data_IF_089348563610
#
_entry.id   IF_089348563610
#
_cell.length_a   1.000
_cell.length_b   1.000
_cell.length_c   1.000
_cell.angle_alpha   90.00
_cell.angle_beta   90.00
_cell.angle_gamma   90.00
#
_symmetry.space_group_name_H-M   'P 1'
#
loop_
_entity.id
_entity.type
_entity.pdbx_description
1 polymer ?
#
# COMPACT_ATOMS: atom_id res chain seq x y z
N UNK A 1 -31.13 -1.53 8.72
CA UNK A 1 -30.03 -0.98 8.87
C UNK A 1 -28.61 -0.62 8.39
N UNK A 2 -28.48 -0.20 7.50
CA UNK A 2 -26.97 -0.12 6.68
C UNK A 2 -26.00 0.73 7.86
N UNK A 3 -25.32 -0.30 7.73
CA UNK A 3 -23.53 0.56 8.61
C UNK A 3 -22.75 0.86 7.84
N UNK A 4 -22.96 1.88 6.96
CA UNK A 4 -21.90 2.17 6.15
C UNK A 4 -21.02 3.03 7.00
N UNK A 5 -19.45 2.38 6.53
CA UNK A 5 -18.03 2.85 7.33
C UNK A 5 -17.84 3.64 6.56
N UNK A 6 -17.74 4.85 6.85
CA UNK A 6 -17.26 6.13 5.85
C UNK A 6 -15.69 6.00 5.78
N UNK A 7 -15.32 5.78 4.36
CA UNK A 7 -14.27 6.04 4.00
C UNK A 7 -13.37 7.58 4.38
N UNK A 8 -13.01 7.95 5.58
CA UNK A 8 -12.17 8.68 5.97
C UNK A 8 -11.04 8.42 4.66
N UNK A 9 -10.25 9.24 3.94
CA UNK A 9 -8.78 9.57 3.36
C UNK A 9 -8.41 10.07 4.65
N UNK A 10 -6.94 8.82 4.89
CA UNK A 10 -6.48 8.87 5.73
C UNK A 10 -5.62 10.17 4.94
N UNK A 11 -5.06 11.48 5.64
CA UNK A 11 -3.88 12.33 5.03
C UNK A 11 -3.01 11.80 5.47
N UNK A 12 -1.96 11.22 4.88
CA UNK A 12 -0.61 10.78 5.39
C UNK A 12 0.43 12.36 5.55
N UNK A 13 0.01 12.76 6.89
CA UNK A 13 1.03 14.09 6.58
C UNK A 13 2.40 13.65 6.83
N UNK A 14 2.66 13.89 5.59
CA UNK A 14 4.40 14.75 5.26
C UNK A 14 4.92 15.21 6.75
N UNK A 15 5.37 13.90 7.31
CA UNK A 15 6.19 14.91 8.84
C UNK A 15 6.77 16.13 8.38
N UNK A 16 6.53 17.05 9.02
CA UNK A 16 7.14 18.79 9.16
C UNK A 16 8.96 18.32 9.67
N UNK A 17 9.79 18.26 8.36
CA UNK A 17 11.06 17.92 8.84
C UNK A 17 11.91 19.02 9.32
N UNK A 18 11.70 18.25 11.00
CA UNK A 18 13.07 18.90 12.19
C UNK A 18 13.90 18.28 11.93
N UNK A 19 15.08 19.37 12.02
CA UNK A 19 16.28 18.65 11.62
C UNK A 19 16.93 17.94 12.64
N UNK A 20 17.19 16.24 12.32
CA UNK A 20 17.67 15.61 13.03
C UNK A 20 18.94 15.81 13.70
N UNK A 21 19.27 15.42 15.26
CA UNK A 21 20.67 15.88 15.29
C UNK A 21 21.32 14.71 14.79
N UNK A 22 22.95 15.00 14.27
CA UNK A 22 23.27 13.81 13.25
C UNK A 22 23.69 12.45 13.78
N UNK A 23 23.66 12.23 14.74
CA UNK A 23 23.30 10.79 15.76
C UNK A 23 22.29 9.94 15.66
N UNK A 24 21.24 10.50 15.69
CA UNK A 24 19.95 10.10 14.82
C UNK A 24 19.11 9.38 14.14
N UNK A 25 19.98 10.27 12.79
CA UNK A 25 20.19 9.89 11.47
C UNK A 25 19.77 8.87 10.65
N UNK A 26 18.51 7.95 10.30
CA UNK A 26 18.72 7.12 9.79
C UNK A 26 19.34 7.00 8.48
N UNK A 27 19.32 8.14 7.60
CA UNK A 27 20.07 8.68 6.26
C UNK A 27 19.33 8.19 4.99
N UNK A 28 17.93 7.68 5.25
CA UNK A 28 17.18 7.16 4.06
C UNK A 28 16.84 7.96 3.26
N UNK A 29 16.78 9.70 3.75
CA UNK A 29 16.74 10.59 2.20
C UNK A 29 17.99 10.67 1.89
N UNK A 30 18.87 10.83 0.61
CA UNK A 30 19.66 11.04 0.23
C UNK A 30 19.40 11.98 -1.17
N UNK A 31 20.26 12.93 -1.01
CA UNK A 31 20.08 13.85 -2.56
C UNK A 31 21.75 14.11 -3.06
N UNK A 32 21.60 13.80 -4.13
CA UNK A 32 23.23 13.70 -5.25
C UNK A 32 23.53 15.58 -5.35
N UNK A 33 24.58 15.74 -4.96
CA UNK A 33 25.08 17.23 -5.04
C UNK A 33 25.33 17.49 -6.69
N UNK A 34 25.06 18.40 -7.39
CA UNK A 34 24.86 18.06 -8.56
C UNK A 34 26.53 18.59 -9.25
N UNK A 35 27.38 19.17 -8.12
CA UNK A 35 28.93 19.84 -8.86
C UNK A 35 29.74 18.77 -7.91
N UNK A 36 29.70 17.92 -7.20
CA UNK A 36 30.27 17.41 -6.54
C UNK A 36 30.93 15.62 -6.70
N UNK A 37 29.57 14.79 -7.20
CA UNK A 37 29.66 13.62 -7.25
C UNK A 37 29.36 12.91 -6.16
N UNK A 38 29.20 14.03 -4.83
CA UNK A 38 28.64 13.31 -3.65
C UNK A 38 27.24 13.24 -3.03
N UNK A 39 27.25 12.15 -2.22
CA UNK A 39 26.16 11.82 -1.84
C UNK A 39 25.87 12.81 -0.42
N UNK A 40 24.58 13.29 -0.21
CA UNK A 40 24.24 14.11 1.04
C UNK A 40 22.82 13.34 1.28
N UNK A 41 22.78 13.64 2.76
CA UNK A 41 21.42 12.98 3.37
C UNK A 41 20.87 14.76 3.42
N UNK A 42 19.69 14.54 3.07
CA UNK A 42 18.47 15.53 3.05
C UNK A 42 18.46 15.81 4.45
N UNK A 43 17.86 15.27 5.37
CA UNK A 43 17.57 15.46 6.57
C UNK A 43 18.89 15.81 7.59
N UNK A 44 19.93 15.73 8.01
CA UNK A 44 20.74 16.04 9.00
C UNK A 44 22.52 16.51 8.13
N UNK A 45 21.99 16.75 6.56
CA UNK A 45 23.04 16.81 5.78
C UNK A 45 24.22 16.59 5.61
N UNK A 46 24.57 15.50 6.53
CA UNK A 46 25.65 14.41 6.34
C UNK A 46 26.36 14.01 4.80
N UNK A 47 27.30 14.04 4.73
CA UNK A 47 28.28 13.38 3.74
C UNK A 47 27.82 11.42 3.64
N UNK A 48 27.54 11.00 2.75
CA UNK A 48 27.66 9.93 2.57
C UNK A 48 28.48 9.24 1.41
N UNK A 49 29.10 7.81 1.96
CA UNK A 49 29.82 7.26 0.91
C UNK A 49 28.50 6.83 0.06
N UNK A 50 29.15 6.84 -1.58
CA UNK A 50 28.34 6.59 -2.55
C UNK A 50 28.40 4.98 -2.35
N UNK A 51 29.09 4.58 -2.06
CA UNK A 51 29.02 2.83 -1.65
C UNK A 51 27.96 2.50 -0.89
N UNK A 52 27.99 3.08 0.30
CA UNK A 52 27.00 2.69 1.31
C UNK A 52 25.40 3.64 0.81
N UNK A 53 25.46 4.29 0.14
CA UNK A 53 24.20 4.92 -0.20
C UNK A 53 23.54 4.31 -1.36
N UNK A 54 24.24 3.49 -2.43
CA UNK A 54 23.70 2.47 -3.41
C UNK A 54 23.43 1.39 -2.99
N UNK A 55 24.24 0.51 -1.54
CA UNK A 55 24.19 -0.18 -0.63
C UNK A 55 22.39 0.26 0.02
N UNK A 56 22.33 0.76 0.36
CA UNK A 56 21.23 1.36 1.53
C UNK A 56 19.56 1.21 0.29
N UNK A 57 19.97 1.90 -0.86
CA UNK A 57 18.74 2.08 -2.07
C UNK A 57 18.46 0.56 -2.11
N UNK A 58 19.49 -0.30 -2.39
CA UNK A 58 19.12 -1.56 -3.25
C UNK A 58 18.29 -2.03 -2.40
N UNK A 59 18.73 -2.34 -0.92
CA UNK A 59 18.01 -2.94 0.12
C UNK A 59 16.39 -2.44 0.14
N UNK A 60 16.34 -0.80 -0.01
CA UNK A 60 15.19 -0.39 0.20
C UNK A 60 14.80 -0.51 -0.84
N UNK A 61 14.52 -0.64 -1.83
CA UNK A 61 14.17 -1.00 -3.15
C UNK A 61 13.49 -2.79 -3.17
N UNK A 62 14.64 -3.72 -2.93
CA UNK A 62 13.96 -5.06 -2.15
C UNK A 62 13.13 -5.09 -1.55
N UNK A 63 13.13 -4.10 -0.18
CA UNK A 63 11.74 -3.98 0.51
C UNK A 63 10.64 -3.85 0.01
N UNK A 64 10.55 -2.62 -0.89
CA UNK A 64 9.13 -2.20 -1.45
C UNK A 64 8.81 -2.97 -2.22
N UNK A 65 9.79 -3.70 -3.63
CA UNK A 65 9.43 -4.64 -4.27
C UNK A 65 8.43 -6.16 -3.46
N UNK A 66 9.38 -6.70 -2.65
CA UNK A 66 8.17 -7.46 -1.40
C UNK A 66 7.35 -6.91 -0.48
N UNK A 67 6.71 -5.88 -0.40
CA UNK A 67 5.90 -5.27 0.07
C UNK A 67 5.19 -5.09 -1.13
N UNK A 68 4.87 -4.79 -2.63
CA UNK A 68 4.27 -4.94 -3.39
C UNK A 68 3.45 -6.09 -3.66
N UNK A 69 4.77 -7.17 -3.79
CA UNK A 69 4.33 -8.72 -4.18
C UNK A 69 3.60 -9.01 -3.39
N UNK A 70 3.81 -8.60 -2.18
CA UNK A 70 2.30 -9.57 -0.87
C UNK A 70 1.13 -8.72 -0.96
N UNK A 71 1.47 -7.35 -1.72
CA UNK A 71 -0.15 -6.72 -1.47
C UNK A 71 -0.87 -7.26 -3.01
N UNK A 72 -0.13 -7.50 -3.67
CA UNK A 72 -0.78 -8.21 -5.15
C UNK A 72 -1.58 -9.82 -4.49
N UNK A 73 -0.74 -10.63 -4.08
CA UNK A 73 -1.04 -11.70 -3.45
C UNK A 73 -2.27 -11.10 -2.19
N UNK A 74 -2.24 -10.11 -1.51
CA UNK A 74 -3.60 -9.97 -1.11
C UNK A 74 -4.83 -9.71 -1.97
N UNK A 75 -4.59 -8.85 -2.95
CA UNK A 75 -5.52 -8.34 -3.87
C UNK A 75 -6.03 -9.66 -4.59
N UNK A 76 -5.29 -10.33 -4.93
CA UNK A 76 -5.80 -11.24 -6.15
C UNK A 76 -6.56 -12.45 -5.31
N UNK A 77 -6.59 -12.81 -3.86
CA UNK A 77 -7.18 -13.58 -2.62
C UNK A 77 -8.58 -12.67 -2.56
N UNK A 78 -8.09 -11.17 -2.58
CA UNK A 78 -9.74 -10.47 -1.96
C UNK A 78 -10.31 -10.67 -3.58
N UNK A 79 -10.04 -10.11 -4.48
CA UNK A 79 -10.99 -10.70 -5.62
C UNK A 79 -11.13 -11.65 -6.43
N UNK A 80 -10.71 -12.80 -6.02
CA UNK A 80 -11.35 -13.82 -5.89
C UNK A 80 -12.21 -14.57 -4.86
N UNK A 81 -12.35 -14.41 -4.17
CA UNK A 81 -13.39 -14.32 -3.06
C UNK A 81 -14.64 -13.05 -3.04
N UNK A 82 -14.56 -11.93 -3.42
CA UNK A 82 -15.40 -11.22 -4.24
C UNK A 82 -16.08 -11.47 -5.36
N UNK A 83 -15.69 -12.69 -6.46
CA UNK A 83 -16.48 -13.19 -7.24
C UNK A 83 -17.24 -14.20 -7.18
N UNK A 84 -16.37 -15.13 -5.67
CA UNK A 84 -17.05 -16.16 -5.40
C UNK A 84 -18.36 -15.93 -4.64
N UNK A 85 -18.18 -14.94 -3.50
CA UNK A 85 -19.70 -14.01 -3.30
C UNK A 85 -20.61 -13.51 -4.17
N UNK A 86 -19.98 -13.21 -5.18
CA UNK A 86 -21.01 -12.95 -5.99
C UNK A 86 -21.83 -13.45 -6.51
N UNK A 87 -21.33 -14.66 -6.90
CA UNK A 87 -21.65 -15.97 -7.74
C UNK A 87 -23.00 -16.76 -6.63
N UNK A 88 -22.61 -16.87 -5.69
CA UNK A 88 -23.29 -17.32 -3.91
C UNK A 88 -24.50 -16.48 -4.67
N UNK A 89 -24.42 -14.99 -4.40
CA UNK A 89 -25.57 -13.99 -4.24
C UNK A 89 -26.69 -14.16 -5.56
N UNK A 90 -25.84 -14.22 -6.58
CA UNK A 90 -26.47 -14.36 -7.63
C UNK A 90 -27.59 -15.52 -7.85
N UNK A 91 -26.97 -16.96 -7.63
CA UNK A 91 -27.61 -18.40 -6.94
C UNK A 91 -28.59 -17.97 -6.18
N UNK A 92 -28.64 -17.42 -5.02
CA UNK A 92 -29.82 -16.81 -3.99
C UNK A 92 -31.18 -16.18 -4.41
N UNK A 93 -30.39 -15.43 -5.49
CA UNK A 93 -31.20 -13.90 -6.21
C UNK A 93 -31.76 -14.96 -6.62
N UNK A 94 -31.53 -15.62 -7.82
CA UNK A 94 -32.46 -16.87 -8.78
C UNK A 94 -33.04 -17.93 -8.48
N UNK A 95 -32.82 -18.67 -7.38
CA UNK A 95 -33.39 -19.52 -6.38
C UNK A 95 -35.05 -18.44 -5.93
N UNK A 96 -34.50 -17.66 -5.29
CA UNK A 96 -35.57 -16.99 -4.64
C UNK A 96 -36.99 -16.20 -5.62
N UNK A 97 -36.83 -15.74 -6.86
CA UNK A 97 -37.14 -15.41 -8.07
C UNK A 97 -38.05 -16.93 -8.54
N UNK A 98 -37.38 -18.18 -8.23
CA UNK A 98 -37.98 -19.19 -8.77
C UNK A 98 -38.87 -19.64 -7.81
N UNK A 99 -38.82 -19.45 -6.54
CA UNK A 99 -39.80 -19.54 -4.77
C UNK A 99 -40.72 -18.74 -5.26
N UNK A 100 -40.81 -17.20 -5.41
CA UNK A 100 -41.60 -16.48 -5.58
C UNK A 100 -42.55 -16.95 -6.52
N UNK A 101 -41.92 -17.01 -7.67
CA UNK A 101 -43.02 -17.11 -9.08
C UNK A 101 -43.80 -18.53 -9.57
N UNK A 102 -43.75 -19.28 -7.69
CA UNK A 102 -44.68 -20.40 -7.63
C UNK A 102 -45.62 -20.68 -6.23
N UNK A 103 -45.89 -19.71 -6.10
CA UNK A 103 -47.79 -20.07 -5.99
C UNK A 103 -49.00 -19.12 -6.74
N UNK A 104 -49.51 -19.43 -7.53
CA UNK A 104 -51.04 -19.74 -7.64
C UNK A 104 -51.56 -20.33 -8.64
N UNK A 105 -51.97 -21.96 -8.35
CA UNK A 105 -52.64 -22.63 -8.70
C UNK A 105 -53.87 -22.71 -8.44
N UNK A 106 -54.77 -22.56 -9.18
CA UNK A 106 -56.52 -22.89 -9.24
C UNK A 106 -57.02 -21.25 -9.19
#
# INVERSE_FOLDING_TARGET
MSKVIPFARLRVSVAEQNERPRGECTHRRIKLEPNGGVVVCSICGAMLSPFWALSMLSEQYGLALAQIDRLNARLALASARVLELSEELDALTTQERASKASPTET
#
